data_IF_650629853424
#
_entry.id   IF_650629853424
#
_cell.length_a   1.000
_cell.length_b   1.000
_cell.length_c   1.000
_cell.angle_alpha   90.00
_cell.angle_beta   90.00
_cell.angle_gamma   90.00
#
_symmetry.space_group_name_H-M   'P 1'
#
loop_
_entity.id
_entity.type
_entity.pdbx_description
1 polymer ?
#
# COMPACT_ATOMS: atom_id res chain seq x y z
N UNK A 1 32.54 -0.93 -27.35
CA UNK A 1 33.63 -0.97 -25.92
C UNK A 1 32.37 0.23 -24.79
N UNK A 2 31.52 -0.54 -24.27
CA UNK A 2 30.56 0.27 -23.39
C UNK A 2 30.36 -1.02 -22.18
N UNK A 3 30.80 0.16 -20.83
CA UNK A 3 31.04 -1.15 -19.42
C UNK A 3 29.87 -0.31 -19.05
N UNK A 4 28.19 -1.74 -19.29
CA UNK A 4 27.30 -1.47 -18.36
C UNK A 4 27.64 -2.28 -17.04
N UNK A 5 27.29 -0.72 -15.89
CA UNK A 5 27.29 -1.33 -14.54
C UNK A 5 25.91 -1.93 -14.19
N UNK A 6 26.14 -3.05 -13.67
CA UNK A 6 25.10 -4.06 -13.05
C UNK A 6 25.68 -3.78 -11.48
N UNK A 7 24.35 -2.96 -11.12
CA UNK A 7 23.72 -2.87 -9.72
C UNK A 7 23.66 -4.34 -9.63
N UNK A 8 24.23 -4.65 -8.19
CA UNK A 8 24.34 -5.93 -7.71
C UNK A 8 22.64 -5.74 -6.87
N UNK A 9 21.95 -6.71 -7.70
CA UNK A 9 20.35 -7.08 -7.40
C UNK A 9 20.52 -7.68 -6.14
N UNK A 10 19.59 -7.36 -4.83
CA UNK A 10 19.42 -7.78 -3.72
C UNK A 10 19.30 -8.83 -3.64
N UNK A 11 19.65 -10.08 -2.77
CA UNK A 11 19.27 -11.46 -2.63
C UNK A 11 17.98 -11.58 -1.95
N UNK A 12 17.21 -11.83 -2.85
CA UNK A 12 15.81 -12.06 -2.08
C UNK A 12 16.04 -12.84 -0.60
N UNK A 13 17.20 -13.21 -0.23
CA UNK A 13 17.16 -14.44 1.13
C UNK A 13 18.00 -13.00 2.20
N UNK A 14 17.88 -12.25 2.34
CA UNK A 14 17.83 -11.33 3.41
C UNK A 14 16.58 -11.51 4.25
N UNK A 15 16.62 -11.81 5.71
CA UNK A 15 15.87 -12.03 6.79
C UNK A 15 15.37 -10.74 6.98
N UNK A 16 13.89 -10.10 6.95
CA UNK A 16 13.88 -8.77 7.32
C UNK A 16 13.38 -8.96 9.36
N UNK A 17 14.10 -8.55 9.81
CA UNK A 17 13.94 -8.62 11.18
C UNK A 17 12.57 -7.89 11.63
N UNK A 18 11.72 -8.36 12.70
CA UNK A 18 11.19 -8.57 13.36
C UNK A 18 11.05 -6.87 14.02
N UNK A 19 12.32 -5.96 13.99
CA UNK A 19 11.98 -5.22 14.52
C UNK A 19 11.46 -4.34 13.62
N UNK A 20 11.04 -4.05 12.15
CA UNK A 20 10.77 -3.31 10.99
C UNK A 20 9.13 -3.15 11.63
N UNK A 21 8.80 -4.27 11.81
CA UNK A 21 6.99 -4.54 11.90
C UNK A 21 6.83 -3.60 13.34
N UNK A 22 7.35 -3.50 14.67
CA UNK A 22 7.20 -2.65 15.48
C UNK A 22 7.49 -1.31 15.11
N UNK A 23 8.73 -0.89 14.23
CA UNK A 23 8.85 0.04 14.06
C UNK A 23 7.42 1.18 12.89
N UNK A 24 7.19 0.12 11.83
CA UNK A 24 6.28 0.70 11.35
C UNK A 24 5.04 0.92 12.06
N UNK A 25 4.22 -0.09 12.80
CA UNK A 25 3.49 0.11 13.29
C UNK A 25 3.21 1.53 14.11
N UNK A 26 4.35 1.68 15.06
CA UNK A 26 4.73 2.98 15.73
C UNK A 26 4.60 4.43 14.73
N UNK A 27 5.10 4.02 13.88
CA UNK A 27 5.03 4.94 12.44
C UNK A 27 3.42 5.17 12.10
N UNK A 28 2.88 4.18 11.90
CA UNK A 28 1.26 4.44 11.35
C UNK A 28 0.43 4.66 12.52
N UNK A 29 0.82 5.51 13.33
CA UNK A 29 0.03 6.28 14.48
C UNK A 29 -0.10 7.60 14.18
N UNK A 30 -1.32 8.52 13.86
CA UNK A 30 -1.36 9.72 13.48
C UNK A 30 -0.97 10.38 15.16
N UNK A 31 -1.13 10.18 16.09
CA UNK A 31 -0.66 10.76 17.11
C UNK A 31 0.76 10.43 17.68
N UNK A 32 1.78 9.74 17.04
CA UNK A 32 3.30 9.63 17.63
C UNK A 32 4.29 10.53 17.64
N UNK A 33 4.16 11.06 16.07
CA UNK A 33 4.66 11.80 16.05
C UNK A 33 4.84 13.43 16.11
N UNK A 34 3.25 13.92 15.81
CA UNK A 34 3.00 14.87 16.62
C UNK A 34 3.33 15.33 18.37
N UNK A 35 2.82 14.23 18.75
CA UNK A 35 3.59 14.15 20.28
C UNK A 35 4.92 14.04 20.59
N UNK A 36 5.94 13.30 20.22
CA UNK A 36 7.36 13.77 20.06
C UNK A 36 7.61 14.99 19.91
N UNK A 37 7.35 15.72 18.72
CA UNK A 37 7.15 16.72 18.13
C UNK A 37 7.04 17.67 19.20
N UNK A 38 5.58 17.64 19.82
CA UNK A 38 5.21 18.88 21.06
C UNK A 38 6.29 18.34 22.14
N UNK A 39 6.79 17.62 22.40
CA UNK A 39 7.36 17.22 23.58
C UNK A 39 9.26 17.62 23.59
N UNK A 40 9.42 17.63 22.12
CA UNK A 40 10.48 18.18 22.06
C UNK A 40 10.80 19.52 21.92
N UNK A 41 9.40 20.46 21.76
CA UNK A 41 9.17 22.21 21.59
C UNK A 41 8.96 22.81 22.62
N UNK A 42 8.31 21.36 23.69
CA UNK A 42 8.75 22.28 25.04
C UNK A 42 10.16 21.98 26.08
N UNK A 43 10.63 21.18 26.03
CA UNK A 43 12.07 20.47 26.20
C UNK A 43 12.87 21.54 25.87
N UNK A 44 13.22 21.84 24.52
CA UNK A 44 13.87 23.14 23.64
C UNK A 44 13.22 24.41 24.09
N UNK A 45 11.94 24.80 24.79
CA UNK A 45 11.73 26.69 25.37
C UNK A 45 12.24 25.92 26.44
N UNK A 46 12.31 25.31 27.22
CA UNK A 46 12.69 24.90 28.95
C UNK A 46 14.25 25.09 28.58
N UNK A 47 15.12 24.59 27.78
CA UNK A 47 16.21 24.75 27.51
C UNK A 47 16.34 26.38 27.51
N UNK A 48 15.58 26.93 26.17
CA UNK A 48 16.39 28.43 26.06
C UNK A 48 15.86 29.25 27.05
N UNK A 49 14.65 29.18 27.90
CA UNK A 49 14.76 29.75 28.63
C UNK A 49 14.97 30.55 29.72
N UNK A 50 16.24 29.86 30.38
CA UNK A 50 17.61 30.52 31.19
C UNK A 50 18.10 31.32 30.60
N UNK A 51 18.68 31.46 29.19
CA UNK A 51 19.18 32.00 28.27
C UNK A 51 18.52 33.72 27.97
N UNK A 52 19.00 34.49 29.01
CA UNK A 52 18.78 35.68 28.68
C UNK A 52 19.83 36.64 28.59
N UNK A 53 20.58 37.02 27.64
CA UNK A 53 21.20 37.64 27.09
C UNK A 53 20.97 39.34 27.95
N UNK A 54 22.43 40.01 28.64
CA UNK A 54 21.56 41.26 29.33
C UNK A 54 21.02 42.44 27.60
N UNK A 55 20.48 43.35 28.59
CA UNK A 55 20.34 44.68 27.39
C UNK A 55 21.24 45.67 26.52
N UNK A 56 22.29 45.02 26.87
CA UNK A 56 23.41 45.44 26.41
C UNK A 56 23.88 45.02 25.02
N UNK A 57 23.65 43.43 24.17
CA UNK A 57 23.45 42.97 23.19
C UNK A 57 23.23 43.36 21.89
N UNK A 58 23.66 43.89 21.12
CA UNK A 58 22.97 44.57 19.85
C UNK A 58 22.43 43.78 19.31
N UNK A 59 22.03 42.20 19.41
CA UNK A 59 21.33 41.52 18.45
C UNK A 59 20.06 41.30 19.07
N UNK A 60 19.69 41.56 20.53
CA UNK A 60 18.51 41.00 21.23
C UNK A 60 17.87 42.57 20.98
N UNK A 61 17.99 43.31 20.36
CA UNK A 61 17.10 44.70 20.16
C UNK A 61 16.96 44.48 18.52
N UNK A 62 17.79 43.66 17.84
CA UNK A 62 17.24 43.66 16.24
C UNK A 62 16.39 42.33 16.36
N UNK A 63 16.20 41.60 17.49
CA UNK A 63 15.21 40.18 17.13
C UNK A 63 13.72 40.72 18.29
N UNK A 64 14.20 41.54 19.11
CA UNK A 64 12.83 41.99 19.91
C UNK A 64 13.39 43.29 20.32
N UNK A 65 12.66 44.12 19.97
CA UNK A 65 13.30 45.68 20.43
C UNK A 65 11.80 46.23 21.11
N UNK A 66 10.94 45.43 21.50
CA UNK A 66 9.76 45.97 22.29
C UNK A 66 9.78 44.95 24.20
N UNK A 67 8.86 45.87 24.47
CA UNK A 67 8.72 44.74 26.28
C UNK A 67 8.39 43.91 26.42
N UNK A 68 7.94 43.59 27.69
CA UNK A 68 7.66 42.28 28.39
C UNK A 68 6.06 41.77 27.86
N UNK A 69 5.35 42.91 27.81
CA UNK A 69 3.45 43.35 27.19
C UNK A 69 3.40 42.73 25.85
N UNK A 70 4.34 43.50 24.80
CA UNK A 70 4.11 42.99 23.59
C UNK A 70 4.58 41.60 23.31
N UNK A 71 5.84 41.32 24.16
CA UNK A 71 6.18 39.62 24.26
C UNK A 71 5.09 38.81 24.41
N UNK A 72 4.12 39.13 25.43
CA UNK A 72 3.29 38.31 26.19
C UNK A 72 2.06 38.50 25.45
N UNK A 73 1.65 39.88 24.45
CA UNK A 73 1.14 40.33 23.37
C UNK A 73 1.01 38.92 22.41
N UNK A 74 2.54 38.86 21.76
CA UNK A 74 2.51 38.32 20.82
C UNK A 74 2.19 37.00 21.03
N UNK A 75 3.07 36.02 22.02
CA UNK A 75 2.75 34.83 22.53
C UNK A 75 1.85 34.01 22.49
N UNK A 76 0.29 35.21 22.98
CA UNK A 76 -1.09 34.64 23.22
C UNK A 76 -1.53 34.82 21.68
N UNK A 77 -1.80 35.94 21.39
CA UNK A 77 -1.84 35.74 19.70
C UNK A 77 -1.52 34.85 18.87
N UNK A 78 -0.33 33.95 18.96
CA UNK A 78 0.52 32.98 17.88
C UNK A 78 -0.47 31.70 18.40
N UNK A 79 -0.07 31.73 20.23
CA UNK A 79 -0.56 30.44 20.65
C UNK A 79 -1.90 30.07 20.40
N UNK A 80 -3.29 31.63 20.34
CA UNK A 80 -4.47 31.22 19.61
C UNK A 80 -4.86 30.83 18.49
N UNK A 81 -4.05 31.66 17.64
CA UNK A 81 -4.38 31.58 15.94
C UNK A 81 -3.86 29.95 15.83
N UNK A 82 -2.60 29.62 16.50
CA UNK A 82 -2.46 28.28 16.10
C UNK A 82 -3.13 27.60 16.45
N UNK A 83 -3.74 27.34 17.85
CA UNK A 83 -4.70 26.79 18.44
C UNK A 83 -5.54 26.29 17.19
N UNK A 84 -6.02 27.30 16.77
CA UNK A 84 -7.81 27.46 16.01
C UNK A 84 -7.29 26.94 14.79
N UNK A 85 -6.11 27.02 14.48
CA UNK A 85 -5.61 26.25 13.00
C UNK A 85 -5.38 24.88 12.76
N UNK A 86 -5.24 24.19 14.22
CA UNK A 86 -4.64 22.84 14.70
C UNK A 86 -6.02 22.36 14.45
N UNK A 87 -7.39 23.38 15.24
CA UNK A 87 -8.78 22.47 15.01
C UNK A 87 -9.10 22.64 13.83
N UNK A 88 -9.09 23.59 12.95
CA UNK A 88 -9.74 23.53 11.87
C UNK A 88 -8.81 22.46 11.20
N UNK A 89 -7.23 22.29 11.10
CA UNK A 89 -7.14 20.98 10.36
C UNK A 89 -7.59 19.94 10.81
N UNK A 90 -7.95 19.31 11.80
CA UNK A 90 -8.10 18.30 12.32
C UNK A 90 -9.71 18.18 11.94
N UNK A 91 -10.78 18.98 11.70
CA UNK A 91 -11.76 19.04 11.18
C UNK A 91 -11.46 18.49 9.85
N UNK A 92 -11.24 19.34 8.94
CA UNK A 92 -10.50 19.16 7.55
C UNK A 92 -10.11 17.56 7.23
N UNK A 93 -9.08 17.01 8.18
CA UNK A 93 -8.83 15.94 7.77
C UNK A 93 -10.09 14.67 8.47
N UNK A 94 -10.86 15.00 9.32
CA UNK A 94 -12.11 14.18 9.36
C UNK A 94 -12.80 14.29 8.65
N UNK A 95 -13.19 14.92 7.95
CA UNK A 95 -14.49 15.33 6.89
C UNK A 95 -13.40 14.62 5.61
N UNK A 96 -12.21 14.91 5.69
CA UNK A 96 -11.61 14.16 4.66
C UNK A 96 -11.96 12.86 4.47
N UNK A 97 -11.57 12.32 6.09
CA UNK A 97 -11.59 10.77 5.83
C UNK A 97 -13.03 10.41 6.34
N UNK A 98 -13.82 10.67 6.05
CA UNK A 98 -15.38 10.89 5.80
C UNK A 98 -15.67 10.59 4.59
N UNK A 99 -15.23 11.57 3.52
CA UNK A 99 -16.09 11.75 2.23
C UNK A 99 -15.09 10.45 1.63
N UNK A 100 -14.25 10.13 2.09
CA UNK A 100 -12.57 9.18 1.51
C UNK A 100 -13.41 7.67 1.76
N UNK A 101 -14.37 7.64 3.15
CA UNK A 101 -14.85 6.31 3.52
C UNK A 101 -16.03 6.12 2.33
N UNK A 102 -16.93 7.19 2.59
CA UNK A 102 -18.25 7.07 1.21
C UNK A 102 -17.60 6.69 -0.21
N UNK A 103 -16.99 7.48 -0.66
CA UNK A 103 -16.62 7.28 -2.19
C UNK A 103 -15.31 5.95 -2.59
N UNK A 104 -14.78 5.43 -1.68
CA UNK A 104 -13.72 4.75 -1.53
C UNK A 104 -14.14 3.34 -0.95
N UNK A 105 -13.29 2.45 -1.07
CA UNK A 105 -13.16 0.80 -0.32
C UNK A 105 -12.56 1.74 0.86
N UNK A 106 -12.96 0.79 2.36
CA UNK A 106 -12.39 1.50 3.69
C UNK A 106 -11.03 1.06 4.18
N UNK A 107 -10.88 0.60 2.67
CA UNK A 107 -9.03 -0.49 2.78
C UNK A 107 -8.08 0.59 2.49
N UNK A 108 -8.71 1.97 1.58
CA UNK A 108 -7.99 2.81 1.06
C UNK A 108 -7.57 3.99 2.71
N UNK A 109 -8.48 4.28 3.38
CA UNK A 109 -8.54 5.04 4.76
C UNK A 109 -7.31 5.00 5.57
N UNK A 110 -6.67 3.77 5.08
CA UNK A 110 -5.32 3.53 5.88
C UNK A 110 -4.44 4.16 5.89
N UNK A 111 -3.74 4.54 4.43
CA UNK A 111 -3.07 5.70 3.26
C UNK A 111 -3.49 6.99 4.04
N UNK A 112 -4.18 7.68 4.41
CA UNK A 112 -4.64 8.42 4.93
C UNK A 112 -4.19 9.07 6.66
N UNK A 113 -4.20 8.13 7.58
CA UNK A 113 -3.81 7.98 8.66
C UNK A 113 -2.37 7.45 8.87
N UNK A 114 -1.55 7.38 7.46
CA UNK A 114 -0.25 7.21 7.58
C UNK A 114 0.16 8.59 7.09
N UNK A 115 -0.49 9.34 6.60
CA UNK A 115 0.10 10.21 5.72
C UNK A 115 1.29 11.70 6.75
N UNK A 116 2.31 11.19 6.38
CA UNK A 116 3.63 12.10 7.17
C UNK A 116 2.77 13.44 6.84
N UNK A 117 2.82 14.02 6.10
CA UNK A 117 2.44 15.37 6.13
C UNK A 117 1.52 15.99 6.49
N UNK A 118 0.60 15.76 6.93
CA UNK A 118 -0.71 15.48 8.20
C UNK A 118 -0.24 15.15 9.26
N UNK A 119 0.70 14.68 9.94
CA UNK A 119 1.36 14.37 10.87
C UNK A 119 2.38 15.51 11.22
N UNK A 120 3.25 16.20 10.55
CA UNK A 120 4.36 17.08 10.45
C UNK A 120 3.30 18.18 10.50
N UNK A 121 2.31 18.56 9.70
CA UNK A 121 1.62 19.73 10.26
C UNK A 121 1.34 20.18 11.34
N UNK A 122 0.71 18.93 12.39
CA UNK A 122 -0.60 18.87 13.21
C UNK A 122 0.69 19.15 14.52
N UNK A 123 2.36 18.56 13.87
CA UNK A 123 3.45 18.63 14.81
C UNK A 123 3.88 19.60 15.00
N UNK A 124 3.78 20.35 13.95
CA UNK A 124 4.16 22.08 14.10
C UNK A 124 3.37 22.90 14.77
N UNK A 125 1.89 22.65 14.46
CA UNK A 125 1.01 23.91 15.21
C UNK A 125 0.45 23.42 16.50
N UNK A 126 0.67 22.15 16.79
CA UNK A 126 1.06 21.73 18.22
C UNK A 126 2.16 22.06 19.34
N UNK A 127 3.40 21.66 18.52
CA UNK A 127 4.70 22.42 18.51
C UNK A 127 4.48 23.78 19.05
N UNK A 128 4.11 25.13 17.99
CA UNK A 128 4.24 26.08 17.99
C UNK A 128 3.71 26.75 19.25
N UNK A 129 2.04 26.19 19.46
CA UNK A 129 1.14 26.06 20.76
C UNK A 129 1.53 25.80 21.98
N UNK A 130 2.72 25.28 22.19
CA UNK A 130 3.29 24.13 23.68
C UNK A 130 4.56 25.51 23.64
N UNK A 131 5.31 25.82 22.94
CA UNK A 131 6.28 26.60 22.90
C UNK A 131 5.59 28.34 23.19
N UNK A 132 4.15 28.63 22.54
CA UNK A 132 3.88 29.90 23.01
C UNK A 132 3.30 29.74 24.57
N UNK A 133 2.57 28.91 25.04
CA UNK A 133 2.25 28.73 26.22
C UNK A 133 3.03 28.58 27.14
N UNK A 134 4.13 27.55 27.11
CA UNK A 134 5.50 27.61 28.04
C UNK A 134 6.27 28.90 28.01
N UNK A 135 6.42 29.34 26.86
CA UNK A 135 7.09 30.93 27.15
C UNK A 135 6.45 32.18 27.48
N UNK A 136 5.01 31.62 27.69
CA UNK A 136 4.24 32.73 28.25
C UNK A 136 4.29 32.85 29.86
N UNK A 137 4.34 31.00 30.76
CA UNK A 137 4.45 31.13 31.74
C UNK A 137 5.72 31.62 32.15
N UNK A 138 6.67 32.04 31.68
CA UNK A 138 8.12 31.90 31.87
C UNK A 138 8.19 33.66 31.78
N UNK A 139 7.43 34.49 31.36
CA UNK A 139 7.55 36.04 31.75
C UNK A 139 7.30 36.22 32.92
N UNK A 140 7.74 37.31 33.05
CA UNK A 140 8.01 38.18 34.32
C UNK A 140 8.39 39.84 34.16
N UNK A 141 7.63 40.50 34.72
CA UNK A 141 7.63 41.91 35.02
C UNK A 141 8.99 42.38 35.16
N UNK A 142 9.23 41.72 36.19
CA UNK A 142 11.02 41.94 36.88
C UNK A 142 11.99 41.23 36.26
N UNK A 143 12.14 40.79 34.73
CA UNK A 143 12.80 39.98 34.26
C UNK A 143 13.11 40.07 33.21
N UNK A 144 14.22 39.96 32.75
CA UNK A 144 14.34 40.33 31.02
C UNK A 144 13.50 39.54 30.23
N UNK A 145 13.34 39.83 29.06
CA UNK A 145 12.32 38.74 27.95
C UNK A 145 13.19 37.98 27.70
N UNK A 146 12.70 36.94 27.25
CA UNK A 146 13.28 35.71 27.27
C UNK A 146 13.25 35.48 25.63
N UNK A 147 14.55 36.54 25.06
CA UNK A 147 14.08 37.09 23.49
C UNK A 147 14.34 35.89 22.30
N UNK A 148 14.87 35.03 22.85
CA UNK A 148 15.48 33.37 21.82
C UNK A 148 13.63 32.58 21.84
N UNK A 149 13.08 32.88 23.07
CA UNK A 149 11.69 32.24 22.44
C UNK A 149 10.93 32.88 22.04
N UNK A 150 10.95 34.11 22.03
CA UNK A 150 10.11 34.85 21.41
C UNK A 150 10.55 34.92 19.63
N UNK A 151 11.79 35.47 19.47
CA UNK A 151 12.12 35.07 18.33
C UNK A 151 11.60 33.46 17.67
N UNK A 152 11.39 32.50 18.37
CA UNK A 152 11.48 31.33 17.80
C UNK A 152 9.77 31.03 17.57
N UNK A 153 8.99 32.11 18.42
CA UNK A 153 7.53 31.70 18.44
C UNK A 153 7.51 32.42 17.00
N UNK A 154 7.69 33.49 17.01
CA UNK A 154 7.59 34.58 15.80
C UNK A 154 8.09 33.62 14.44
N UNK A 155 9.22 32.67 14.59
CA UNK A 155 9.34 32.09 12.99
C UNK A 155 8.65 31.11 13.12
N UNK A 156 8.34 30.12 14.16
CA UNK A 156 6.80 29.30 14.32
C UNK A 156 5.59 29.33 14.04
N UNK A 157 5.18 30.90 14.23
CA UNK A 157 4.06 31.29 13.73
C UNK A 157 4.13 32.10 12.16
N UNK A 158 4.96 32.26 11.63
CA UNK A 158 5.03 32.34 10.27
C UNK A 158 4.83 30.77 9.64
N UNK A 159 6.02 30.31 9.95
CA UNK A 159 6.01 28.75 9.61
C UNK A 159 4.40 27.79 9.45
N UNK A 160 4.00 28.10 10.54
CA UNK A 160 2.40 27.52 10.97
C UNK A 160 1.59 28.44 9.99
N UNK A 161 1.57 29.62 9.47
CA UNK A 161 0.88 29.70 8.32
C UNK A 161 1.20 29.60 7.03
N UNK A 162 2.48 29.03 6.64
CA UNK A 162 2.97 28.49 5.73
C UNK A 162 2.69 27.15 5.40
N UNK A 163 2.57 26.15 6.33
CA UNK A 163 2.19 24.71 6.40
C UNK A 163 0.57 24.83 6.48
N UNK A 164 -0.48 25.76 7.10
CA UNK A 164 -1.07 25.53 7.09
C UNK A 164 -1.91 25.43 5.68
N UNK A 165 -1.20 26.82 4.66
CA UNK A 165 -2.04 26.69 3.39
C UNK A 165 -1.05 25.53 2.18
N UNK A 166 0.17 24.62 2.70
CA UNK A 166 0.44 24.03 1.90
C UNK A 166 -0.37 22.65 2.53
N UNK A 167 -0.87 22.34 3.77
CA UNK A 167 -1.90 21.67 4.14
C UNK A 167 -3.13 21.21 3.28
N UNK A 168 -3.81 22.54 3.10
CA UNK A 168 -5.12 23.02 2.55
C UNK A 168 -4.69 22.48 0.95
N UNK A 169 -3.24 22.96 0.45
CA UNK A 169 -3.33 22.23 -1.16
C UNK A 169 -3.22 20.66 -1.30
N UNK A 170 -2.61 19.92 0.07
CA UNK A 170 -2.30 18.61 -0.24
C UNK A 170 -3.05 17.35 0.32
N UNK A 171 -4.41 18.24 0.89
CA UNK A 171 -5.79 17.55 1.34
C UNK A 171 -6.77 17.26 -0.13
N UNK A 172 -6.66 18.62 -0.97
CA UNK A 172 -7.25 19.15 -2.28
C UNK A 172 -6.73 17.95 -2.89
N UNK A 173 -5.35 18.30 -2.89
CA UNK A 173 -4.95 17.14 -3.75
C UNK A 173 -5.29 14.98 -3.33
N UNK A 174 -4.53 15.21 -2.35
CA UNK A 174 -4.83 13.66 -2.02
C UNK A 174 -6.51 13.06 -2.12
N UNK A 175 -7.64 14.04 -1.91
CA UNK A 175 -9.04 13.43 -2.21
C UNK A 175 -9.26 13.05 -3.57
N UNK A 176 -8.41 13.18 -4.77
CA UNK A 176 -8.15 13.09 -6.41
C UNK A 176 -8.27 11.87 -6.36
N UNK A 177 -9.91 11.04 -6.91
CA UNK A 177 -9.64 9.64 -7.43
C UNK A 177 -8.22 9.12 -8.13
N UNK A 178 -7.62 10.15 -8.92
CA UNK A 178 -6.54 9.45 -9.59
C UNK A 178 -5.18 9.67 -9.05
N UNK A 179 -4.91 10.31 -7.90
CA UNK A 179 -3.66 10.25 -7.25
C UNK A 179 -4.10 9.09 -6.27
N UNK A 180 -5.10 8.23 -5.85
CA UNK A 180 -5.06 7.33 -5.39
C UNK A 180 -4.74 6.42 -5.66
N UNK A 181 -5.34 6.18 -7.66
CA UNK A 181 -4.97 5.05 -8.55
C UNK A 181 -3.89 5.13 -8.50
N UNK A 182 -3.12 6.35 -8.72
CA UNK A 182 -1.87 5.98 -8.65
C UNK A 182 -0.65 5.73 -8.06
N UNK A 183 -1.08 6.06 -6.10
CA UNK A 183 -0.36 5.37 -5.73
C UNK A 183 -0.77 4.29 -4.91
N UNK A 184 -1.61 3.91 -5.31
CA UNK A 184 -2.35 2.12 -4.89
C UNK A 184 -1.72 1.18 -6.17
N UNK A 185 -1.76 1.52 -7.29
CA UNK A 185 -0.63 1.26 -8.47
C UNK A 185 1.13 0.55 -8.03
N UNK A 186 1.64 2.48 -7.61
CA UNK A 186 2.82 2.43 -7.18
C UNK A 186 2.98 1.59 -6.33
N UNK A 187 2.43 1.24 -5.32
CA UNK A 187 2.64 0.52 -3.70
C UNK A 187 2.08 -1.15 -4.36
N UNK A 188 1.14 -1.28 -5.21
CA UNK A 188 1.14 -3.15 -5.43
C UNK A 188 2.48 -3.11 -6.38
N UNK A 189 2.99 -1.86 -7.06
CA UNK A 189 4.31 -2.66 -8.20
C UNK A 189 5.46 -2.64 -7.14
N UNK A 190 5.63 -1.95 -6.35
CA UNK A 190 7.09 -2.42 -5.21
C UNK A 190 7.11 -3.12 -5.08
N UNK A 191 5.70 -3.70 -3.43
CA UNK A 191 5.53 -4.73 -3.89
C UNK A 191 5.52 -6.07 -4.15
N UNK A 192 5.22 -6.04 -5.82
CA UNK A 192 4.84 -6.91 -7.10
C UNK A 192 6.54 -7.58 -7.05
N UNK A 193 7.53 -6.33 -7.06
CA UNK A 193 9.02 -6.88 -7.61
C UNK A 193 9.48 -6.58 -6.56
N UNK A 194 8.86 -6.77 -4.75
CA UNK A 194 9.83 -7.68 -3.60
C UNK A 194 9.18 -8.96 -3.70
N UNK A 195 8.01 -9.12 -4.03
CA UNK A 195 7.17 -10.61 -3.65
C UNK A 195 7.98 -11.44 -4.68
N UNK A 196 7.77 -11.29 -6.43
CA UNK A 196 8.33 -12.03 -6.89
C UNK A 196 9.38 -11.67 -8.24
N UNK A 197 10.13 -13.14 -7.93
CA UNK A 197 10.93 -12.91 -8.82
C UNK A 197 11.05 -13.18 -10.19
N UNK A 198 11.55 -12.30 -11.32
CA UNK A 198 11.31 -12.02 -12.60
C UNK A 198 11.77 -13.88 -13.44
N UNK A 199 10.51 -13.76 -14.18
CA UNK A 199 10.59 -15.06 -14.96
C UNK A 199 10.51 -15.35 -16.67
N UNK A 200 11.06 -15.53 -17.38
CA UNK A 200 11.09 -15.17 -18.70
C UNK A 200 9.68 -16.21 -19.76
N UNK A 201 9.58 -17.15 -19.08
CA UNK A 201 8.57 -17.95 -19.04
C UNK A 201 7.41 -18.18 -18.54
N UNK A 202 7.23 -17.10 -17.07
CA UNK A 202 6.43 -17.47 -16.32
C UNK A 202 5.62 -18.98 -15.82
N UNK A 203 6.55 -19.83 -16.19
CA UNK A 203 6.38 -21.29 -15.29
C UNK A 203 6.01 -20.93 -13.94
N UNK A 204 5.49 -22.13 -13.48
CA UNK A 204 5.45 -22.37 -11.99
C UNK A 204 6.51 -23.51 -12.00
N UNK A 205 7.02 -23.47 -10.97
CA UNK A 205 7.79 -24.82 -10.36
C UNK A 205 7.40 -25.97 -9.93
N UNK A 206 7.72 -26.38 -10.58
CA UNK A 206 7.46 -27.94 -10.64
C UNK A 206 8.18 -28.53 -9.29
N UNK A 207 7.39 -29.24 -8.56
CA UNK A 207 7.76 -30.17 -7.14
C UNK A 207 7.48 -31.20 -6.88
N UNK A 208 7.79 -32.35 -6.53
CA UNK A 208 7.14 -33.55 -6.00
C UNK A 208 7.31 -33.49 -4.12
N UNK A 209 5.98 -33.48 -3.64
CA UNK A 209 6.12 -33.66 -2.40
C UNK A 209 5.49 -35.56 -1.93
N UNK A 210 5.97 -36.09 -1.19
CA UNK A 210 5.60 -37.50 -0.81
C UNK A 210 3.68 -37.35 -0.30
N UNK A 211 3.34 -38.61 -0.34
CA UNK A 211 2.02 -39.02 -0.61
C UNK A 211 1.73 -38.67 1.17
N UNK A 212 0.40 -38.36 1.65
CA UNK A 212 -0.25 -38.35 2.90
C UNK A 212 0.50 -37.47 3.76
N UNK A 213 1.40 -37.13 4.97
CA UNK A 213 1.47 -35.97 5.73
C UNK A 213 0.51 -35.46 6.88
N UNK A 214 0.93 -35.22 8.06
CA UNK A 214 0.65 -34.93 8.76
C UNK A 214 -0.04 -33.22 9.01
N UNK A 215 -1.19 -33.13 8.79
CA UNK A 215 -1.94 -31.68 9.04
C UNK A 215 -1.70 -31.06 9.99
N UNK A 216 -1.37 -29.50 10.04
CA UNK A 216 -1.01 -28.76 11.29
C UNK A 216 -2.34 -27.88 11.53
N UNK A 217 -3.07 -28.03 12.42
CA UNK A 217 -3.78 -26.97 12.66
C UNK A 217 -3.16 -25.04 13.06
N UNK A 218 -3.95 -24.33 12.91
CA UNK A 218 -3.63 -22.73 13.16
C UNK A 218 -4.10 -22.83 14.95
N UNK A 219 -3.33 -22.03 15.55
CA UNK A 219 -3.44 -21.53 16.97
C UNK A 219 -4.18 -20.28 16.93
N UNK A 220 -4.42 -19.53 15.87
CA UNK A 220 -4.55 -18.08 16.03
C UNK A 220 -6.32 -17.66 14.60
N UNK A 221 -6.71 -17.26 15.06
CA UNK A 221 -7.42 -17.05 13.98
C UNK A 221 -7.56 -15.44 13.78
N UNK A 222 -7.72 -14.81 12.41
CA UNK A 222 -7.41 -13.45 11.90
C UNK A 222 -6.78 -13.71 10.18
N UNK A 223 -5.98 -12.83 9.97
CA UNK A 223 -5.17 -12.52 8.46
C UNK A 223 -4.10 -12.87 8.29
N UNK A 224 -3.48 -13.94 7.66
CA UNK A 224 -1.75 -13.75 7.55
C UNK A 224 -1.52 -12.53 6.77
N UNK A 225 -0.43 -11.86 7.39
CA UNK A 225 0.25 -10.88 7.61
C UNK A 225 1.47 -10.91 6.81
N UNK A 226 2.21 -11.29 7.10
CA UNK A 226 3.63 -11.71 6.46
C UNK A 226 4.22 -13.45 6.86
N UNK A 227 4.88 -14.04 6.35
CA UNK A 227 5.33 -15.37 6.22
C UNK A 227 6.70 -15.19 6.42
N UNK A 228 7.63 -15.45 7.53
CA UNK A 228 9.20 -15.50 8.02
C UNK A 228 8.93 -16.74 7.47
N UNK A 229 10.32 -17.06 6.58
CA UNK A 229 10.86 -18.69 5.93
C UNK A 229 12.11 -19.00 7.10
N UNK A 230 12.66 -18.08 7.66
CA UNK A 230 13.67 -18.53 8.04
C UNK A 230 13.63 -18.87 9.18
N UNK A 231 12.78 -19.05 10.45
CA UNK A 231 12.58 -19.70 11.44
C UNK A 231 11.73 -21.37 11.09
N UNK A 232 11.39 -21.46 9.83
CA UNK A 232 10.67 -22.35 9.21
C UNK A 232 11.97 -23.57 8.77
N UNK A 233 12.76 -22.92 7.97
CA UNK A 233 13.71 -23.45 7.33
C UNK A 233 14.49 -24.26 8.24
N UNK A 234 15.18 -23.48 9.19
CA UNK A 234 16.10 -23.68 10.66
C UNK A 234 15.29 -25.26 11.33
N UNK A 235 14.22 -25.02 11.93
CA UNK A 235 13.49 -25.94 12.17
C UNK A 235 13.38 -27.59 11.51
N UNK A 236 12.98 -26.82 10.51
CA UNK A 236 13.04 -27.69 9.26
C UNK A 236 14.14 -28.84 8.93
N UNK A 237 15.31 -28.24 8.83
CA UNK A 237 16.80 -28.91 8.38
C UNK A 237 17.26 -29.96 9.87
N UNK A 238 17.21 -28.74 10.95
CA UNK A 238 17.15 -30.02 12.45
C UNK A 238 16.42 -30.82 12.47
N UNK A 239 15.38 -30.99 12.06
CA UNK A 239 14.39 -32.26 12.25
C UNK A 239 14.24 -32.98 11.48
N UNK A 240 14.92 -32.67 10.64
CA UNK A 240 15.05 -33.78 9.10
C UNK A 240 13.25 -33.78 8.57
N UNK A 241 12.80 -32.69 7.96
CA UNK A 241 11.70 -32.74 7.91
C UNK A 241 10.82 -31.69 6.97
N UNK A 242 9.64 -32.10 5.91
CA UNK A 242 9.75 -31.15 5.34
C UNK A 242 8.26 -30.85 4.97
N UNK A 243 7.99 -29.51 4.93
CA UNK A 243 6.77 -28.89 4.75
C UNK A 243 6.23 -28.04 4.15
N UNK A 244 4.62 -27.93 3.62
CA UNK A 244 4.28 -27.22 3.04
C UNK A 244 3.12 -26.33 3.50
N UNK A 245 3.35 -25.10 3.51
CA UNK A 245 2.47 -23.81 3.96
C UNK A 245 1.15 -23.94 2.88
N UNK A 246 0.26 -23.63 3.53
CA UNK A 246 -1.34 -24.17 2.82
C UNK A 246 -1.84 -22.84 2.76
N UNK A 247 -1.26 -21.92 3.51
CA UNK A 247 -1.55 -20.59 3.81
C UNK A 247 -0.65 -19.45 3.00
N UNK A 248 -1.21 -18.55 2.44
CA UNK A 248 -0.52 -17.25 2.43
C UNK A 248 -0.81 -15.75 2.84
N UNK A 249 -0.28 -14.54 2.63
CA UNK A 249 -0.62 -13.40 2.83
C UNK A 249 -1.77 -12.80 2.09
N UNK A 250 -3.07 -12.49 3.08
CA UNK A 250 -4.36 -12.13 2.72
C UNK A 250 -5.13 -12.89 3.01
N UNK A 251 -5.11 -14.27 3.53
CA UNK A 251 -5.74 -15.29 3.49
C UNK A 251 -6.33 -15.45 4.85
N UNK A 252 -7.32 -15.45 5.48
CA UNK A 252 -8.05 -15.62 6.51
C UNK A 252 -8.38 -16.95 6.70
N UNK A 253 -7.44 -17.00 8.38
CA UNK A 253 -7.27 -18.40 8.94
C UNK A 253 -8.13 -18.40 10.24
N UNK A 254 -8.99 -19.63 10.51
CA UNK A 254 -9.58 -19.86 11.39
C UNK A 254 -8.91 -20.92 12.75
N UNK A 255 -9.14 -20.87 14.14
CA UNK A 255 -8.31 -21.69 15.02
C UNK A 255 -8.85 -23.23 14.67
N UNK A 256 -8.20 -24.43 14.59
CA UNK A 256 -7.88 -25.55 14.28
C UNK A 256 -8.35 -25.62 12.68
N UNK A 257 -8.00 -24.73 11.45
CA UNK A 257 -8.11 -24.97 10.36
C UNK A 257 -6.68 -25.27 9.72
N UNK A 258 -5.93 -26.05 9.22
CA UNK A 258 -5.28 -26.34 8.73
C UNK A 258 -4.17 -25.35 8.01
N UNK A 259 -3.02 -25.22 8.49
CA UNK A 259 -2.26 -24.02 8.03
C UNK A 259 -0.99 -24.42 6.95
N UNK A 260 -0.66 -25.91 7.49
CA UNK A 260 0.54 -26.50 7.12
C UNK A 260 0.53 -27.93 6.79
N UNK A 261 0.73 -28.93 5.65
CA UNK A 261 1.26 -30.23 5.91
C UNK A 261 2.48 -30.82 6.09
N UNK A 262 2.98 -31.23 7.16
CA UNK A 262 4.15 -31.64 7.27
C UNK A 262 4.42 -33.60 7.32
N UNK A 263 6.09 -33.62 6.78
CA UNK A 263 6.42 -34.81 6.30
C UNK A 263 7.84 -35.47 7.39
N UNK A 264 8.24 -36.19 7.59
CA UNK A 264 8.97 -36.57 8.44
C UNK A 264 10.10 -37.60 7.09
N UNK A 265 11.19 -37.14 7.01
CA UNK A 265 11.93 -37.90 6.35
C UNK A 265 11.95 -39.63 6.07
N UNK A 266 12.38 -39.57 7.33
CA UNK A 266 12.22 -41.11 7.90
C UNK A 266 10.75 -41.97 7.81
N UNK A 267 9.73 -41.18 7.51
CA UNK A 267 8.45 -41.76 7.51
C UNK A 267 8.26 -41.58 9.05
N UNK A 268 8.97 -41.15 10.16
CA UNK A 268 8.21 -41.24 11.66
C UNK A 268 7.47 -40.10 12.05
N UNK A 269 7.32 -40.17 13.10
CA UNK A 269 5.85 -39.23 13.83
C UNK A 269 6.63 -38.01 13.68
N UNK A 270 5.73 -36.86 13.21
CA UNK A 270 6.21 -35.43 13.20
C UNK A 270 6.33 -35.17 14.53
N UNK A 271 7.32 -34.23 15.38
CA UNK A 271 6.75 -33.92 16.27
C UNK A 271 6.13 -32.16 15.95
N UNK A 272 4.57 -32.24 16.33
CA UNK A 272 3.70 -31.48 16.52
C UNK A 272 3.94 -30.10 17.25
N UNK A 273 4.20 -30.38 18.63
CA UNK A 273 4.44 -29.03 19.25
C UNK A 273 5.69 -28.30 18.65
N UNK A 274 6.63 -28.65 18.22
CA UNK A 274 7.48 -27.73 17.48
C UNK A 274 7.24 -27.03 16.72
N UNK A 275 6.77 -27.90 15.61
CA UNK A 275 6.33 -27.65 14.45
C UNK A 275 5.52 -26.24 14.61
N UNK A 276 4.31 -26.81 15.75
CA UNK A 276 3.41 -25.27 15.84
C UNK A 276 4.02 -24.03 16.34
N UNK A 277 5.09 -24.40 17.07
CA UNK A 277 5.33 -23.21 17.96
C UNK A 277 6.41 -22.41 16.96
N UNK A 278 7.00 -23.32 15.96
CA UNK A 278 7.78 -22.43 14.55
C UNK A 278 6.89 -22.11 13.52
N UNK A 279 5.71 -22.24 13.56
CA UNK A 279 5.16 -21.82 12.84
C UNK A 279 4.50 -20.68 13.55
N UNK A 280 3.84 -20.39 14.61
CA UNK A 280 3.60 -19.26 15.57
C UNK A 280 4.38 -18.46 15.37
N UNK A 281 5.43 -18.38 15.39
CA UNK A 281 6.94 -17.53 14.88
C UNK A 281 7.06 -17.06 13.69
N UNK A 282 6.97 -18.02 12.86
CA UNK A 282 7.02 -17.42 10.97
C UNK A 282 5.47 -16.84 10.55
N UNK A 283 4.49 -17.04 11.20
CA UNK A 283 2.91 -16.33 10.91
C UNK A 283 2.70 -15.63 11.60
N UNK A 284 2.80 -14.15 11.13
CA UNK A 284 2.22 -12.61 11.18
C UNK A 284 0.82 -13.23 11.21
N UNK A 285 -0.26 -12.62 12.41
CA UNK A 285 -1.54 -13.10 12.26
C UNK A 285 -2.10 -11.71 13.02
N UNK A 286 -2.77 -10.91 11.88
CA UNK A 286 -3.26 -9.71 12.57
C UNK A 286 -4.74 -9.69 12.22
N UNK A 287 -5.41 -8.57 12.20
CA UNK A 287 -6.85 -8.68 12.03
C UNK A 287 -7.31 -7.94 10.33
N UNK A 288 -6.70 -7.38 10.30
CA UNK A 288 -6.66 -6.66 8.53
C UNK A 288 -5.00 -7.05 7.74
N UNK A 289 -5.32 -7.03 6.68
CA UNK A 289 -4.25 -6.95 5.17
C UNK A 289 -3.55 -6.41 5.32
N UNK A 290 -1.99 -6.43 4.84
CA UNK A 290 -1.34 -5.45 4.99
C UNK A 290 -0.47 -5.48 3.52
N UNK A 291 0.05 -4.53 3.34
CA UNK A 291 0.44 -4.55 2.06
C UNK A 291 2.09 -5.35 1.81
N UNK A 292 2.84 -5.52 2.94
CA UNK A 292 4.16 -5.94 2.54
C UNK A 292 4.44 -7.37 1.96
N UNK A 293 3.80 -8.26 1.72
CA UNK A 293 4.10 -9.26 0.66
C UNK A 293 2.53 -10.00 0.17
N UNK A 294 1.24 -8.93 0.20
CA UNK A 294 0.16 -9.29 -0.04
C UNK A 294 -0.02 -8.27 -1.73
N UNK A 295 0.41 -8.42 -2.43
CA UNK A 295 0.38 -8.24 -4.01
C UNK A 295 -1.23 -8.16 -4.35
N UNK A 296 -1.84 -9.26 -4.40
CA UNK A 296 -3.74 -9.34 -4.32
C UNK A 296 -4.23 -7.79 -3.80
N UNK A 297 -3.46 -7.28 -2.40
CA UNK A 297 -3.92 -6.38 -2.03
C UNK A 297 -4.37 -5.55 -2.67
N UNK A 298 -2.90 -4.65 -3.57
CA UNK A 298 -3.11 -4.04 -4.13
C UNK A 298 -4.14 -3.86 -5.62
N UNK A 299 -3.66 -4.95 -6.17
CA UNK A 299 -4.82 -5.24 -7.15
C UNK A 299 -6.32 -5.16 -6.65
N UNK A 300 -7.10 -5.66 -5.59
CA UNK A 300 -8.09 -5.79 -5.25
C UNK A 300 -8.67 -4.08 -4.69
N UNK A 301 -7.73 -3.17 -4.59
CA UNK A 301 -8.17 -2.12 -4.06
C UNK A 301 -8.05 -1.03 -5.94
N UNK A 302 -7.64 -1.29 -6.41
CA UNK A 302 -7.87 -0.79 -7.71
C UNK A 302 -8.91 -1.23 -8.46
N UNK A 303 -9.53 -2.46 -8.06
CA UNK A 303 -10.88 -3.52 -8.72
C UNK A 303 -11.70 -2.74 -7.98
N UNK A 304 -11.44 -2.43 -6.28
CA UNK A 304 -12.92 -1.88 -5.68
C UNK A 304 -13.12 -0.44 -5.85
N UNK A 305 -12.31 0.17 -6.74
CA UNK A 305 -12.27 1.27 -7.31
C UNK A 305 -13.11 1.44 -8.32
N UNK A 306 -12.77 0.95 -9.54
CA UNK A 306 -13.65 0.13 -10.34
C UNK A 306 -14.71 0.26 -10.00
N UNK A 307 -15.30 -1.37 -9.00
CA UNK A 307 -16.83 -1.30 -9.30
C UNK A 307 -17.53 -0.23 -8.24
N UNK A 308 -16.31 -0.04 -7.95
CA UNK A 308 -17.38 1.62 -6.83
C UNK A 308 -18.08 2.44 -7.43
N UNK A 309 -17.26 3.22 -8.58
CA UNK A 309 -17.03 3.92 -9.68
C UNK A 309 -18.51 3.69 -10.55
N UNK A 310 -18.86 2.27 -10.96
CA UNK A 310 -19.86 1.80 -11.80
C UNK A 310 -21.09 1.90 -10.74
N UNK A 311 -21.39 1.93 -9.41
CA UNK A 311 -22.43 1.90 -8.84
C UNK A 311 -23.00 2.59 -8.94
N UNK A 312 -24.95 2.43 -8.90
CA UNK A 312 -25.72 3.56 -8.89
C UNK A 312 -25.94 4.60 -8.61
N UNK A 313 -24.73 4.87 -7.39
CA UNK A 313 -24.80 6.11 -6.50
C UNK A 313 -23.58 7.23 -6.87
N UNK A 314 -22.93 6.46 -7.74
CA UNK A 314 -21.50 7.28 -8.44
C UNK A 314 -21.55 7.44 -9.58
N UNK A 315 -21.87 6.61 -10.61
CA UNK A 315 -22.30 6.21 -12.08
C UNK A 315 -21.05 6.53 -12.69
N UNK A 316 -19.78 6.45 -12.43
CA UNK A 316 -18.70 7.27 -13.17
C UNK A 316 -18.01 6.02 -14.29
N UNK A 317 -18.57 5.44 -14.63
CA UNK A 317 -17.89 4.98 -15.96
C UNK A 317 -16.18 4.69 -16.63
N UNK A 318 -15.95 6.09 -16.45
CA UNK A 318 -14.40 6.70 -17.19
C UNK A 318 -13.91 6.44 -16.17
N UNK A 319 -13.90 6.73 -14.36
CA UNK A 319 -13.06 6.57 -13.49
C UNK A 319 -13.11 5.08 -13.66
N UNK A 320 -14.03 4.14 -13.90
CA UNK A 320 -13.54 2.47 -13.60
C UNK A 320 -12.72 2.35 -14.82
N UNK A 321 -12.78 2.50 -15.98
CA UNK A 321 -12.02 2.78 -17.47
C UNK A 321 -10.27 2.43 -16.78
N UNK A 322 -10.65 3.95 -16.17
CA UNK A 322 -8.76 4.09 -15.85
C UNK A 322 -8.31 3.52 -14.62
N UNK A 323 -9.37 2.71 -13.52
CA UNK A 323 -8.88 1.90 -12.77
C UNK A 323 -8.50 0.82 -13.37
N UNK A 324 -9.36 0.01 -14.32
CA UNK A 324 -9.00 -1.07 -14.97
C UNK A 324 -7.69 -0.96 -15.85
N UNK A 325 -7.39 0.06 -16.37
CA UNK A 325 -6.20 0.43 -17.50
C UNK A 325 -5.06 0.27 -16.00
N UNK A 326 -4.94 1.08 -14.73
CA UNK A 326 -3.72 0.56 -13.63
C UNK A 326 -3.71 -1.19 -13.54
N UNK A 327 -4.80 -1.68 -13.76
CA UNK A 327 -5.00 -3.11 -12.97
C UNK A 327 -4.09 -4.27 -14.25
N UNK A 328 -4.23 -3.54 -15.36
CA UNK A 328 -3.73 -3.90 -16.96
C UNK A 328 -1.97 -3.78 -16.58
N UNK A 329 -1.76 -2.71 -16.80
CA UNK A 329 -0.19 -2.76 -16.26
C UNK A 329 0.06 -3.70 -14.86
N UNK A 330 0.03 -3.69 -13.74
CA UNK A 330 0.19 -4.55 -13.04
C UNK A 330 0.13 -6.27 -13.46
N UNK A 331 -1.10 -6.66 -13.83
CA UNK A 331 -1.18 -7.90 -14.88
C UNK A 331 -0.06 -8.19 -15.52
N UNK A 332 0.09 -7.76 -16.68
CA UNK A 332 1.85 -7.35 -17.68
C UNK A 332 2.56 -7.58 -17.05
N UNK A 333 3.00 -7.22 -15.52
CA UNK A 333 4.23 -6.76 -15.38
C UNK A 333 3.78 -8.56 -14.40
N UNK A 334 2.94 -9.00 -13.70
CA UNK A 334 2.53 -10.22 -13.49
C UNK A 334 3.15 -11.70 -14.29
N UNK A 335 3.03 -11.21 -15.23
CA UNK A 335 3.26 -12.53 -16.78
C UNK A 335 4.56 -12.49 -16.41
N UNK A 336 5.44 -12.10 -16.44
CA UNK A 336 6.86 -12.46 -16.62
C UNK A 336 7.54 -12.43 -15.19
N UNK A 337 6.77 -12.70 -13.62
CA UNK A 337 7.18 -13.04 -12.74
C UNK A 337 6.40 -14.92 -11.92
N UNK A 338 7.56 -15.11 -11.38
CA UNK A 338 7.46 -16.71 -10.81
C UNK A 338 6.26 -16.51 -10.11
N UNK A 339 4.99 -16.86 -10.57
CA UNK A 339 3.90 -17.25 -9.69
C UNK A 339 3.59 -18.94 -9.21
N UNK A 340 2.80 -18.79 -8.46
CA UNK A 340 2.32 -20.11 -7.63
C UNK A 340 3.34 -20.74 -6.36
N UNK A 341 3.39 -21.52 -6.01
CA UNK A 341 3.91 -22.35 -5.15
C UNK A 341 5.48 -22.61 -5.66
N UNK A 342 5.92 -22.02 -4.12
CA UNK A 342 7.51 -22.29 -3.98
C UNK A 342 8.34 -23.15 -3.53
N UNK A 343 9.45 -23.75 -3.88
CA UNK A 343 10.40 -24.78 -3.47
C UNK A 343 11.39 -24.52 -2.93
N UNK A 344 11.67 -24.18 -1.28
CA UNK A 344 13.01 -23.80 -1.05
C UNK A 344 13.67 -25.29 -0.82
N UNK A 345 15.00 -25.12 -0.60
CA UNK A 345 16.19 -25.91 -0.53
C UNK A 345 17.23 -25.94 0.71
N UNK A 346 17.36 -26.54 1.62
CA UNK A 346 18.38 -26.14 2.86
C UNK A 346 19.80 -26.22 1.25
N UNK A 347 21.34 -26.27 2.30
CA UNK A 347 22.45 -26.26 1.94
C UNK A 347 22.91 -27.72 1.53
N UNK A 348 22.03 -28.77 1.48
CA UNK A 348 22.62 -29.91 1.15
C UNK A 348 21.27 -30.08 -0.10
N UNK A 349 21.09 -29.15 -0.70
CA UNK A 349 20.09 -29.53 -1.61
C UNK A 349 18.65 -30.15 -1.58
N UNK A 350 18.28 -30.41 -0.39
CA UNK A 350 17.21 -31.05 0.10
C UNK A 350 15.93 -30.45 0.19
N UNK A 351 14.76 -30.88 -0.12
CA UNK A 351 13.79 -29.94 -0.54
C UNK A 351 13.27 -29.76 1.19
N UNK A 352 13.09 -28.37 1.54
CA UNK A 352 12.50 -28.64 3.16
C UNK A 352 11.18 -27.85 3.01
N UNK A 353 11.03 -26.55 2.39
CA UNK A 353 9.59 -26.06 2.75
C UNK A 353 9.02 -25.32 1.32
N UNK A 354 7.86 -26.20 1.10
CA UNK A 354 6.80 -25.33 0.17
C UNK A 354 6.12 -24.37 0.16
N UNK A 355 6.06 -23.05 -0.10
CA UNK A 355 4.88 -22.55 0.42
C UNK A 355 4.13 -22.20 -0.61
N UNK A 356 2.66 -21.75 -0.48
CA UNK A 356 1.41 -21.75 -1.08
C UNK A 356 1.79 -19.90 -2.06
N UNK A 357 1.10 -20.08 -3.27
CA UNK A 357 1.63 -19.08 -4.03
C UNK A 357 0.09 -18.96 -5.36
N UNK A 358 -0.11 -17.69 -5.60
CA UNK A 358 -1.38 -17.29 -6.47
C UNK A 358 -1.00 -17.56 -7.71
N UNK A 359 -1.99 -18.10 -8.89
CA UNK A 359 -1.21 -18.16 -10.10
C UNK A 359 -2.01 -17.48 -10.88
N UNK A 360 -1.76 -16.63 -12.57
CA UNK A 360 -1.79 -15.89 -12.69
C UNK A 360 -3.10 -15.65 -13.20
N UNK A 361 -4.21 -16.99 -13.16
CA UNK A 361 -5.47 -16.85 -13.17
C UNK A 361 -6.19 -16.42 -12.26
N UNK A 362 -5.95 -16.67 -11.51
CA UNK A 362 -6.36 -15.53 -9.61
C UNK A 362 -6.48 -14.23 -9.73
N UNK A 363 -4.95 -13.86 -10.63
CA UNK A 363 -5.05 -12.50 -10.26
C UNK A 363 -6.05 -11.61 -11.81
N UNK A 364 -6.04 -12.69 -12.63
CA UNK A 364 -7.07 -12.40 -13.80
C UNK A 364 -8.56 -12.51 -13.21
N UNK A 365 -8.69 -13.37 -12.35
CA UNK A 365 -9.89 -13.45 -12.11
C UNK A 365 -11.07 -12.43 -10.76
N UNK A 366 -9.87 -12.30 -10.39
CA UNK A 366 -10.20 -11.01 -8.97
C UNK A 366 -10.06 -9.40 -9.50
N UNK A 367 -9.84 -9.25 -10.80
CA UNK A 367 -9.91 -8.63 -11.41
C UNK A 367 -11.38 -7.82 -12.25
N UNK A 368 -11.00 -9.12 -13.73
CA UNK A 368 -11.99 -9.22 -14.45
C UNK A 368 -13.37 -9.75 -13.81
N UNK A 369 -13.14 -10.58 -13.49
CA UNK A 369 -14.33 -11.53 -12.57
C UNK A 369 -15.43 -10.07 -11.77
N UNK A 370 -15.35 -9.13 -10.69
CA UNK A 370 -16.35 -8.75 -10.40
C UNK A 370 -16.28 -7.32 -11.02
N UNK A 371 -15.83 -6.98 -12.25
CA UNK A 371 -15.54 -5.75 -13.10
C UNK A 371 -16.62 -5.94 -14.05
N UNK A 372 -16.94 -7.39 -14.35
CA UNK A 372 -16.66 -7.50 -15.20
C UNK A 372 -19.08 -8.19 -14.85
N UNK A 373 -18.81 -8.37 -13.42
CA UNK A 373 -20.16 -8.41 -13.08
C UNK A 373 -21.13 -7.27 -12.81
N UNK A 374 -20.35 -6.12 -11.98
CA UNK A 374 -21.00 -4.78 -11.99
C UNK A 374 -21.02 -4.11 -13.16
N UNK A 375 -20.05 -3.93 -14.39
CA UNK A 375 -20.65 -3.32 -15.62
C UNK A 375 -21.10 -3.85 -16.71
N UNK A 376 -22.43 -5.20 -16.30
CA UNK A 376 -23.15 -5.34 -17.32
C UNK A 376 -23.75 -4.77 -18.39
N UNK A 377 -24.00 -3.50 -17.59
CA UNK A 377 -24.94 -2.61 -18.44
C UNK A 377 -24.11 -1.60 -19.22
N UNK A 378 -22.62 -1.34 -19.21
CA UNK A 378 -21.59 -0.22 -19.26
C UNK A 378 -20.69 -0.79 -20.23
N UNK A 379 -20.62 -0.38 -21.69
CA UNK A 379 -19.99 -0.40 -22.06
C UNK A 379 -18.80 -0.07 -22.75
N UNK A 380 -18.50 1.07 -22.15
CA UNK A 380 -17.50 1.61 -21.97
C UNK A 380 -16.18 0.89 -20.91
N UNK A 381 -16.70 0.08 -20.09
CA UNK A 381 -16.10 -0.64 -19.10
C UNK A 381 -15.33 -1.81 -19.48
N UNK A 382 -16.92 -2.61 -19.94
CA UNK A 382 -16.69 -3.63 -20.73
C UNK A 382 -15.74 -3.76 -21.88
N UNK A 383 -15.61 -2.75 -22.51
CA UNK A 383 -14.18 -2.11 -23.73
C UNK A 383 -13.02 -2.43 -23.03
N UNK A 384 -13.16 -1.70 -21.75
CA UNK A 384 -11.75 -1.42 -21.22
C UNK A 384 -11.43 -2.61 -20.68
N UNK A 385 -12.30 -3.65 -19.81
CA UNK A 385 -11.92 -5.03 -19.52
C UNK A 385 -10.96 -5.58 -21.10
N UNK A 386 -11.60 -5.54 -21.77
CA UNK A 386 -10.85 -6.03 -23.32
C UNK A 386 -9.77 -5.41 -23.35
N UNK A 387 -9.68 -4.16 -23.23
CA UNK A 387 -8.21 -3.55 -23.56
C UNK A 387 -7.47 -4.26 -22.83
N UNK A 388 -7.33 -4.21 -21.75
CA UNK A 388 -6.74 -4.79 -20.42
C UNK A 388 -6.51 -6.53 -21.26
N UNK A 389 -7.23 -7.13 -21.46
CA UNK A 389 -6.99 -8.34 -21.56
C UNK A 389 -6.14 -8.59 -23.20
N UNK A 390 -6.47 -7.49 -24.07
CA UNK A 390 -5.57 -7.58 -25.35
C UNK A 390 -3.87 -6.89 -25.02
N UNK A 391 -3.46 -6.14 -24.01
CA UNK A 391 -2.80 -5.71 -23.60
C UNK A 391 -2.02 -6.80 -23.19
N UNK A 392 -2.80 -7.50 -21.87
CA UNK A 392 -2.14 -8.89 -21.73
C UNK A 392 -1.70 -10.22 -22.84
N UNK A 393 -2.88 -10.06 -23.92
CA UNK A 393 -2.50 -11.07 -24.68
C UNK A 393 -1.38 -10.81 -25.87
N UNK A 394 -0.75 -9.52 -25.69
CA UNK A 394 0.06 -8.84 -26.43
C UNK A 394 1.80 -9.16 -25.67
N UNK A 395 1.16 -9.41 -24.79
CA UNK A 395 2.80 -9.72 -23.24
C UNK A 395 2.73 -10.86 -23.03
N UNK A 396 1.89 -11.67 -23.25
CA UNK A 396 1.96 -13.37 -22.57
C UNK A 396 3.01 -13.70 -23.07
N UNK A 397 3.23 -14.66 -21.59
CA UNK A 397 5.12 -15.84 -22.30
C UNK A 397 4.73 -16.91 -22.44
N UNK A 398 3.67 -17.49 -22.32
CA UNK A 398 2.91 -18.96 -22.44
C UNK A 398 1.77 -19.39 -22.89
N UNK A 399 1.38 -20.78 -23.01
CA UNK A 399 -0.21 -20.88 -23.02
C UNK A 399 -0.88 -21.12 -22.50
N UNK A 400 -0.50 -21.22 -21.16
CA UNK A 400 -1.56 -21.10 -19.89
C UNK A 400 -1.98 -20.25 -19.54
N UNK A 401 -1.52 -18.58 -20.10
CA UNK A 401 -1.73 -17.21 -20.48
C UNK A 401 -2.64 -17.00 -20.86
N UNK A 402 -2.39 -17.21 -22.32
CA UNK A 402 -3.40 -17.12 -23.20
C UNK A 402 -4.41 -17.61 -23.36
N UNK A 403 -5.08 -18.75 -22.87
CA UNK A 403 -6.08 -19.75 -22.30
C UNK A 403 -6.76 -19.33 -20.80
N UNK A 404 -6.47 -18.42 -20.44
CA UNK A 404 -6.63 -17.40 -19.07
C UNK A 404 -7.20 -16.77 -19.73
N UNK A 405 -6.39 -15.30 -20.41
CA UNK A 405 -7.25 -14.40 -21.06
C UNK A 405 -8.11 -14.57 -22.16
N UNK A 406 -8.23 -15.78 -22.86
CA UNK A 406 -9.03 -16.13 -24.03
C UNK A 406 -10.14 -16.78 -22.99
N UNK A 407 -10.05 -17.27 -21.65
CA UNK A 407 -10.91 -17.29 -21.15
C UNK A 407 -11.96 -16.14 -20.18
N UNK A 408 -11.48 -15.49 -20.29
CA UNK A 408 -11.77 -14.10 -19.64
C UNK A 408 -12.64 -13.30 -20.53
N UNK A 409 -11.70 -13.35 -21.88
CA UNK A 409 -12.16 -12.47 -23.10
C UNK A 409 -13.91 -12.86 -23.39
N UNK A 410 -13.92 -14.53 -23.46
CA UNK A 410 -15.23 -15.09 -24.14
C UNK A 410 -16.53 -14.83 -22.90
N UNK A 411 -15.58 -14.48 -21.75
CA UNK A 411 -17.17 -14.16 -20.64
C UNK A 411 -17.45 -12.98 -20.57
N UNK A 412 -16.67 -11.90 -20.70
CA UNK A 412 -17.14 -11.08 -21.21
C UNK A 412 -17.81 -10.23 -22.45
N UNK A 413 -17.96 -10.80 -23.42
CA UNK A 413 -18.64 -11.32 -24.81
C UNK A 413 -19.90 -11.80 -24.71
N UNK A 414 -19.49 -12.99 -23.69
CA UNK A 414 -21.16 -13.05 -23.54
C UNK A 414 -21.76 -12.80 -22.61
N UNK A 415 -21.26 -12.06 -22.00
CA UNK A 415 -21.75 -10.42 -20.67
C UNK A 415 -22.44 -9.50 -21.84
N UNK A 416 -21.92 -9.23 -22.52
CA UNK A 416 -22.68 -8.13 -23.69
C UNK A 416 -23.25 -8.44 -24.65
N UNK A 417 -23.53 -9.76 -25.29
CA UNK A 417 -24.28 -10.41 -25.91
C UNK A 417 -25.99 -10.40 -25.43
N UNK A 418 -25.39 -10.95 -23.69
CA UNK A 418 -27.17 -10.86 -23.23
C UNK A 418 -27.18 -9.52 -22.39
N UNK A 419 -26.86 -8.86 -22.52
CA UNK A 419 -27.19 -7.44 -22.11
C UNK A 419 -27.30 -5.68 -22.26
N UNK A 420 -26.46 -6.14 -23.66
CA UNK A 420 -26.30 -5.08 -24.12
C UNK A 420 -27.44 -4.76 -25.75
N UNK A 421 -27.32 -3.34 -25.93
CA UNK A 421 -28.06 -2.94 -27.19
C UNK A 421 -26.93 -3.21 -28.69
N UNK A 422 -27.73 -3.75 -29.44
CA UNK A 422 -26.68 -4.47 -30.55
C UNK A 422 -25.94 -3.40 -31.09
N UNK A 423 -26.06 -1.90 -30.97
CA UNK A 423 -24.57 -1.39 -31.13
C UNK A 423 -23.11 -1.13 -30.45
N UNK A 424 -24.04 -1.55 -29.27
CA UNK A 424 -22.71 -1.58 -28.33
C UNK A 424 -22.10 -2.40 -28.16
N UNK A 425 -22.83 -3.66 -28.03
CA UNK A 425 -22.41 -4.98 -28.42
C UNK A 425 -21.54 -4.97 -29.62
N UNK A 426 -21.61 -4.41 -31.01
CA UNK A 426 -21.01 -4.87 -31.99
C UNK A 426 -19.17 -3.95 -31.49
N UNK A 427 -18.91 -2.77 -30.66
CA UNK A 427 -18.07 -2.20 -30.09
C UNK A 427 -17.35 -3.22 -29.82
N UNK A 428 -18.05 -3.86 -28.66
CA UNK A 428 -17.49 -4.68 -27.56
C UNK A 428 -16.83 -5.89 -28.44
N UNK A 429 -17.52 -6.56 -29.38
CA UNK A 429 -16.93 -7.60 -30.36
C UNK A 429 -15.72 -7.19 -31.33
N UNK A 430 -15.65 -5.92 -31.77
CA UNK A 430 -14.58 -5.45 -32.24
C UNK A 430 -13.35 -5.45 -31.48
N UNK A 431 -13.54 -5.15 -30.17
CA UNK A 431 -12.55 -5.28 -29.17
C UNK A 431 -11.90 -6.62 -28.94
N UNK A 432 -13.62 -7.79 -28.81
CA UNK A 432 -12.82 -8.76 -28.10
C UNK A 432 -11.98 -9.81 -29.49
N UNK A 433 -12.31 -9.32 -30.78
CA UNK A 433 -11.92 -9.51 -31.97
C UNK A 433 -10.47 -9.04 -32.13
N UNK A 434 -10.02 -7.91 -31.46
CA UNK A 434 -8.37 -7.57 -31.17
C UNK A 434 -7.83 -8.33 -30.33
N UNK A 435 -8.42 -9.10 -29.02
CA UNK A 435 -7.99 -9.55 -27.57
C UNK A 435 -7.25 -11.53 -28.86
N UNK A 436 -8.24 -11.55 -29.74
CA UNK A 436 -7.59 -12.82 -30.32
C UNK A 436 -6.92 -12.44 -31.51
N UNK A 437 -6.71 -11.02 -32.49
CA UNK A 437 -5.45 -11.06 -32.97
C UNK A 437 -3.97 -10.79 -31.98
N UNK A 438 -4.21 -10.22 -30.87
CA UNK A 438 -3.18 -10.10 -29.90
C UNK A 438 -2.52 -11.62 -29.69
N UNK A 439 -3.67 -12.70 -29.25
CA UNK A 439 -2.64 -14.14 -29.05
C UNK A 439 -2.24 -14.54 -30.47
N UNK A 440 -2.79 -14.20 -31.15
CA UNK A 440 -2.48 -14.82 -32.28
C UNK A 440 -0.94 -14.33 -33.03
N UNK A 441 -0.51 -12.70 -32.40
CA UNK A 441 0.99 -12.37 -32.11
C UNK A 441 0.83 -10.96 -33.49
N UNK A 442 -0.76 -10.65 -34.05
CA UNK A 442 -0.66 -10.15 -34.99
C UNK A 442 -0.85 -8.69 -34.48
N UNK A 443 0.09 -7.57 -33.98
CA UNK A 443 -0.27 -6.81 -33.24
C UNK A 443 -0.66 -5.56 -33.78
N UNK A 444 -0.39 -5.27 -35.06
CA UNK A 444 -0.69 -4.50 -35.75
C UNK A 444 -2.37 -3.97 -36.18
N UNK A 445 -2.82 -5.39 -36.06
CA UNK A 445 -4.70 -5.46 -36.51
C UNK A 445 -4.90 -5.54 -35.10
N UNK A 446 -4.38 -5.90 -33.91
CA UNK A 446 -4.66 -5.67 -32.45
C UNK A 446 -4.53 -4.25 -32.00
N UNK A 447 -3.81 -3.33 -32.24
CA UNK A 447 -3.39 -1.78 -32.07
C UNK A 447 -4.16 -0.99 -32.80
N UNK A 448 -4.43 -1.03 -33.87
CA UNK A 448 -4.90 -0.27 -35.14
C UNK A 448 -6.00 0.64 -34.77
N UNK A 449 -6.66 0.34 -33.39
CA UNK A 449 -6.70 1.44 -32.80
C UNK A 449 -6.20 3.12 -32.16
N UNK A 450 -5.45 2.40 -32.43
CA UNK A 450 -4.21 3.52 -31.84
C UNK A 450 -3.61 4.29 -33.05
N UNK A 451 -3.58 4.04 -33.93
CA UNK A 451 -3.03 4.50 -35.38
C UNK A 451 -3.73 5.84 -36.01
N UNK A 452 -5.00 6.08 -34.75
CA UNK A 452 -5.29 7.67 -35.48
C UNK A 452 -6.70 7.42 -35.92
N UNK A 453 -7.60 6.61 -35.47
CA UNK A 453 -9.02 6.63 -35.58
C UNK A 453 -9.26 6.01 -34.12
N UNK A 454 -8.80 6.97 -33.17
CA UNK A 454 -9.54 6.54 -31.41
C UNK A 454 -10.45 7.06 -31.56
N UNK A 455 -11.37 6.13 -31.35
CA UNK A 455 -12.80 6.83 -30.50
C UNK A 455 -12.21 7.01 -29.39
N UNK A 456 -11.72 8.03 -28.53
CA UNK A 456 -11.18 7.91 -27.42
C UNK A 456 -12.51 8.12 -26.60
N UNK A 457 -12.59 7.19 -25.54
CA UNK A 457 -13.18 7.46 -24.34
C UNK A 457 -11.90 7.64 -23.09
#
# INVERSE_FOLDING_TARGET
>A
MVHGSTSPGRDPREPQPRFRITRERLRASLWFWPSCAALAAVVLTLLLMPVRPGDEAAWTQWIWPSGVDAASSLLQTVATSVMTAATVTFSLTVVALQLASQQFSPRLLREFARDVRTQAVLGILLGTFLVSITGLHGMDVNRPVPVLVVGLVYVLGIASGIVLLLFIGHIARSLRVDTMMLNAHQDCLAVLRDTYAVSETGEMQEFALPAGGTLVPGRRSGIIQTVDRQPLMNMLKERGLVMRILVQPGDQVTVGSPVARVWADDGGPVPLGAVQKSLAEALDIGYERTPEQDVALGLRQLTDIAVKAISPSINDPVTAAHATGYCADLLVDLQRRRLGPEAYRDEDGVLRLVTSGRDYRYFLDMVCGPVRRFAHSEPIVLTAVLRLLRDCAATAVNDAQCDEIRRQSSQVLETARSRMVASDDEEIRDMGRRVEEALAGNLDAAFSDRAGETRSV
#
